data_IF_682927321028
#
_entry.id   IF_682927321028
#
_cell.length_a   1.000
_cell.length_b   1.000
_cell.length_c   1.000
_cell.angle_alpha   90.00
_cell.angle_beta   90.00
_cell.angle_gamma   90.00
#
_symmetry.space_group_name_H-M   'P 1'
#
loop_
_entity.id
_entity.type
_entity.pdbx_description
1 polymer ?
#
# COMPACT_ATOMS: atom_id res chain seq x y z
N UNK A 1 16.92 -33.86 41.69
CA UNK A 1 17.85 -33.84 41.36
C UNK A 1 17.67 -33.10 40.18
N UNK A 2 17.18 -31.84 39.77
CA UNK A 2 16.63 -31.35 38.54
C UNK A 2 17.31 -31.72 37.43
N UNK A 3 17.00 -31.98 35.97
CA UNK A 3 17.01 -31.23 34.97
C UNK A 3 15.81 -31.62 33.65
N UNK A 4 15.00 -31.01 33.96
CA UNK A 4 13.93 -30.23 33.11
C UNK A 4 14.65 -29.69 31.18
N UNK A 5 14.94 -29.78 30.18
CA UNK A 5 15.14 -29.76 29.18
C UNK A 5 13.77 -29.45 28.87
N UNK A 6 13.93 -27.90 28.40
CA UNK A 6 12.99 -26.73 27.56
C UNK A 6 13.16 -26.94 26.11
N UNK A 7 12.56 -27.80 25.82
CA UNK A 7 12.74 -28.01 24.34
C UNK A 7 12.10 -26.62 23.75
N UNK A 8 13.14 -25.32 23.10
CA UNK A 8 12.36 -24.50 22.42
C UNK A 8 11.67 -24.90 21.14
N UNK A 9 10.10 -25.15 20.91
CA UNK A 9 9.79 -25.22 19.71
C UNK A 9 9.23 -24.28 19.14
N UNK A 10 9.97 -23.79 17.76
CA UNK A 10 10.02 -22.83 17.22
C UNK A 10 8.53 -22.11 16.94
N UNK A 11 8.00 -20.99 17.37
CA UNK A 11 6.89 -20.34 17.33
C UNK A 11 6.32 -20.73 15.75
N UNK A 12 6.17 -21.93 15.60
CA UNK A 12 5.29 -22.27 14.55
C UNK A 12 4.41 -21.11 14.41
N UNK A 13 4.56 -20.42 12.64
CA UNK A 13 3.39 -19.63 12.14
C UNK A 13 2.14 -20.48 12.32
N UNK A 14 0.45 -19.85 12.84
CA UNK A 14 -0.41 -20.03 13.22
C UNK A 14 -1.18 -20.89 11.90
N UNK A 15 -1.65 -21.25 11.95
CA UNK A 15 -2.39 -21.82 10.55
C UNK A 15 -3.20 -20.84 9.82
N UNK A 16 -3.55 -20.49 8.21
CA UNK A 16 -3.69 -19.62 8.02
C UNK A 16 -5.58 -19.45 7.79
N UNK A 17 -6.02 -20.07 8.30
CA UNK A 17 -7.28 -20.33 8.71
C UNK A 17 -7.95 -19.66 9.76
N UNK A 18 -6.78 -19.17 10.98
CA UNK A 18 -6.93 -18.54 12.80
C UNK A 18 -6.57 -17.06 12.11
N UNK A 19 -5.78 -16.49 10.77
CA UNK A 19 -5.21 -15.50 10.85
C UNK A 19 -7.05 -14.69 10.64
N UNK A 20 -8.02 -15.38 9.80
CA UNK A 20 -8.71 -14.44 9.34
C UNK A 20 -10.26 -14.48 10.29
N UNK A 21 -9.53 -15.35 11.34
CA UNK A 21 -10.79 -14.83 12.61
C UNK A 21 -9.92 -13.76 13.28
N UNK A 22 -8.86 -13.12 13.31
CA UNK A 22 -8.06 -12.36 14.00
C UNK A 22 -8.96 -11.12 13.57
N UNK A 23 -9.50 -9.97 14.18
CA UNK A 23 -10.09 -8.42 14.14
C UNK A 23 -8.91 -7.51 13.27
N UNK A 24 -7.38 -7.49 13.80
CA UNK A 24 -6.17 -7.72 12.79
C UNK A 24 -6.57 -7.80 11.35
N UNK A 25 -6.57 -8.67 10.77
CA UNK A 25 -6.88 -8.83 9.41
C UNK A 25 -7.93 -7.97 8.65
N UNK A 26 -8.76 -7.32 8.71
CA UNK A 26 -9.86 -7.06 8.44
C UNK A 26 -9.49 -5.00 8.88
N UNK A 27 -8.54 -4.76 9.57
CA UNK A 27 -8.66 -3.72 10.28
C UNK A 27 -7.41 -2.90 9.80
N UNK A 28 -7.59 -1.53 9.14
CA UNK A 28 -6.00 -0.62 8.98
C UNK A 28 -5.66 -0.50 10.41
N UNK A 29 -4.52 -1.34 10.49
CA UNK A 29 -3.67 -1.38 11.84
C UNK A 29 -3.05 -0.16 11.81
N UNK A 30 -3.05 0.42 12.89
CA UNK A 30 -2.04 1.90 13.27
C UNK A 30 -0.78 1.54 13.09
N UNK A 31 0.31 1.52 12.25
CA UNK A 31 1.88 1.32 13.14
C UNK A 31 3.11 2.41 12.64
N UNK A 32 4.04 2.67 13.40
CA UNK A 32 4.73 3.17 13.00
C UNK A 32 5.93 2.64 12.04
N UNK A 33 6.32 3.63 11.00
CA UNK A 33 7.57 2.72 10.17
C UNK A 33 8.58 1.72 10.55
N UNK A 34 9.04 2.02 11.19
CA UNK A 34 9.96 1.17 12.39
C UNK A 34 9.23 -0.48 12.43
N UNK A 35 8.03 -0.37 12.80
CA UNK A 35 7.10 -1.41 13.10
C UNK A 35 6.55 -2.20 11.83
N UNK A 36 5.81 -1.17 10.81
CA UNK A 36 5.63 -1.66 9.58
C UNK A 36 6.93 -2.59 8.53
N UNK A 37 8.17 -1.34 8.58
CA UNK A 37 9.22 -2.06 8.12
C UNK A 37 9.70 -3.83 8.73
N UNK A 38 9.29 -3.69 9.92
CA UNK A 38 9.83 -4.97 10.38
C UNK A 38 9.00 -5.84 10.34
N UNK A 39 7.82 -5.47 9.42
CA UNK A 39 6.87 -6.81 9.14
C UNK A 39 7.45 -7.97 8.34
N UNK A 40 7.31 -9.13 8.74
CA UNK A 40 7.89 -10.37 7.97
C UNK A 40 6.66 -10.85 6.83
N UNK A 41 6.74 -10.69 5.53
CA UNK A 41 5.98 -10.82 4.45
C UNK A 41 5.80 -12.86 4.57
N UNK A 42 5.04 -13.61 4.35
CA UNK A 42 3.93 -14.87 4.60
C UNK A 42 5.06 -15.14 3.56
N UNK A 43 5.48 -15.89 3.02
CA UNK A 43 5.74 -16.75 1.88
C UNK A 43 4.62 -17.81 1.43
N UNK A 44 4.13 -17.70 0.08
CA UNK A 44 3.38 -18.04 -0.92
C UNK A 44 2.01 -17.35 -0.68
N UNK A 45 2.03 -16.39 0.40
CA UNK A 45 0.45 -15.51 0.60
C UNK A 45 1.22 -14.07 0.15
N UNK A 46 1.20 -13.73 -1.03
CA UNK A 46 1.61 -11.94 -1.32
C UNK A 46 0.80 -11.18 -0.83
N UNK A 47 0.64 -9.97 -0.09
CA UNK A 47 -0.23 -9.26 0.89
C UNK A 47 -0.64 -9.53 2.39
N UNK A 48 -0.03 -10.52 2.44
CA UNK A 48 0.05 -10.88 4.14
C UNK A 48 1.41 -10.70 4.66
N UNK A 49 1.18 -10.15 5.86
CA UNK A 49 2.71 -10.08 6.57
C UNK A 49 2.27 -10.27 8.13
N UNK A 50 3.64 -10.92 8.77
CA UNK A 50 2.95 -11.27 10.02
C UNK A 50 3.82 -10.16 11.16
N UNK A 51 3.19 -9.38 11.88
CA UNK A 51 3.46 -8.99 13.04
C UNK A 51 3.56 -9.83 14.46
N UNK A 52 4.78 -10.35 14.81
CA UNK A 52 4.75 -11.23 16.30
C UNK A 52 3.78 -12.21 15.96
N UNK A 53 3.92 -12.79 14.81
CA UNK A 53 3.12 -13.98 14.69
C UNK A 53 1.29 -13.69 14.27
N UNK A 54 1.12 -12.49 14.02
CA UNK A 54 -0.37 -12.08 14.00
C UNK A 54 -0.29 -11.40 12.63
N UNK A 55 -1.66 -11.67 11.80
CA UNK A 55 -1.64 -11.27 10.02
C UNK A 55 -1.83 -9.61 10.53
N UNK A 56 -1.23 -8.99 9.66
CA UNK A 56 -1.55 -8.21 8.98
C UNK A 56 -1.63 -7.10 7.62
N UNK A 57 -2.53 -7.13 6.85
CA UNK A 57 -3.15 -6.58 5.49
C UNK A 57 -3.20 -5.56 5.31
N UNK A 58 -3.85 -4.70 6.20
CA UNK A 58 -3.65 -2.74 6.11
C UNK A 58 -3.73 -2.53 6.85
N UNK A 59 -3.09 -1.39 6.54
CA UNK A 59 -2.37 -0.12 7.72
C UNK A 59 -3.03 0.96 7.72
N UNK A 60 -2.53 1.85 8.40
CA UNK A 60 -2.86 2.94 8.32
C UNK A 60 -1.60 3.96 8.77
N UNK A 61 -0.65 4.81 8.28
CA UNK A 61 0.25 5.25 8.88
C UNK A 61 0.40 6.77 8.38
N UNK A 62 0.98 7.56 9.36
CA UNK A 62 1.25 8.99 9.41
C UNK A 62 2.86 9.45 9.13
N UNK A 63 2.67 10.84 8.88
CA UNK A 63 3.78 11.16 8.91
C UNK A 63 4.53 12.16 7.95
N UNK A 64 5.50 12.81 7.59
CA UNK A 64 5.39 14.23 6.46
C UNK A 64 6.20 13.58 5.19
N UNK A 65 5.77 14.14 4.57
CA UNK A 65 6.59 13.91 3.07
C UNK A 65 7.51 14.47 2.83
N UNK A 66 8.49 12.78 2.51
CA UNK A 66 9.97 13.45 2.07
C UNK A 66 10.23 13.05 0.80
N UNK A 67 8.91 12.45 0.15
CA UNK A 67 9.52 12.29 -1.57
C UNK A 67 8.10 12.16 -1.87
N UNK A 68 8.05 13.07 -3.15
CA UNK A 68 6.89 13.07 -4.22
C UNK A 68 7.28 12.42 -6.04
N UNK A 69 6.86 11.66 -6.06
CA UNK A 69 7.25 11.24 -7.34
C UNK A 69 6.01 10.86 -8.16
N UNK A 70 5.71 11.68 -9.39
CA UNK A 70 4.56 11.69 -10.45
C UNK A 70 5.02 10.75 -11.45
N UNK A 71 4.85 9.90 -11.53
CA UNK A 71 4.62 9.19 -13.14
C UNK A 71 4.11 9.98 -14.19
N UNK A 72 3.89 10.39 -15.11
CA UNK A 72 3.07 10.55 -16.10
C UNK A 72 2.78 9.64 -17.19
N UNK A 73 1.99 9.48 -17.97
CA UNK A 73 1.88 8.48 -19.09
C UNK A 73 3.21 8.20 -19.75
N UNK A 74 3.65 6.87 -19.83
CA UNK A 74 4.51 6.08 -20.63
C UNK A 74 3.01 5.24 -21.42
N UNK A 75 3.56 5.47 -23.06
CA UNK A 75 2.06 4.94 -24.05
C UNK A 75 2.65 3.48 -24.05
N UNK A 76 2.18 2.25 -23.23
CA UNK A 76 3.23 1.02 -23.59
C UNK A 76 2.91 0.63 -24.93
N UNK A 77 3.44 0.41 -26.05
CA UNK A 77 2.94 -0.58 -27.41
C UNK A 77 3.38 -1.66 -27.24
N UNK A 78 2.64 -2.45 -27.13
CA UNK A 78 2.90 -4.29 -27.34
C UNK A 78 2.67 -4.16 -29.14
N UNK A 79 3.85 -4.14 -29.63
CA UNK A 79 4.03 -4.93 -30.62
C UNK A 79 3.95 -6.49 -30.71
N UNK A 80 3.30 -6.96 -31.42
CA UNK A 80 3.36 -8.43 -31.83
C UNK A 80 4.59 -9.55 -31.96
N UNK A 81 5.83 -8.44 -31.80
CA UNK A 81 7.04 -9.09 -32.47
C UNK A 81 8.24 -8.68 -32.01
N UNK A 82 8.09 -8.07 -30.51
CA UNK A 82 9.36 -7.16 -29.31
C UNK A 82 8.59 -5.50 -28.71
N UNK A 83 9.24 -5.51 -27.53
CA UNK A 83 8.54 -4.67 -26.40
C UNK A 83 9.19 -3.39 -26.65
N UNK A 84 9.25 -2.06 -27.50
CA UNK A 84 9.62 -0.99 -27.67
C UNK A 84 9.27 0.09 -26.35
N UNK A 85 10.14 0.15 -25.30
CA UNK A 85 9.29 1.18 -24.31
C UNK A 85 9.90 2.49 -24.88
N UNK A 86 9.23 3.67 -24.39
CA UNK A 86 9.64 4.92 -25.05
C UNK A 86 9.09 6.29 -23.54
N UNK A 87 9.96 7.35 -23.26
CA UNK A 87 9.42 8.25 -22.47
C UNK A 87 9.03 8.91 -23.35
N UNK A 88 7.77 9.51 -22.68
CA UNK A 88 7.37 10.92 -23.50
C UNK A 88 7.10 11.94 -22.51
N UNK A 89 8.69 12.34 -22.51
CA UNK A 89 8.98 13.49 -21.38
C UNK A 89 9.05 14.93 -22.38
N UNK A 90 8.28 15.93 -22.96
CA UNK A 90 8.11 16.96 -22.95
C UNK A 90 9.02 17.26 -24.62
N UNK A 91 8.92 16.38 -25.64
CA UNK A 91 8.98 17.32 -27.01
C UNK A 91 8.33 17.84 -27.94
N UNK A 92 8.21 18.90 -28.19
CA UNK A 92 7.46 19.48 -29.68
C UNK A 92 8.13 18.32 -30.81
N UNK A 93 7.73 18.19 -31.85
CA UNK A 93 8.33 17.32 -32.81
C UNK A 93 9.10 15.87 -32.55
N UNK A 94 8.37 14.76 -32.98
CA UNK A 94 9.34 13.84 -33.44
C UNK A 94 8.54 13.15 -34.83
N UNK A 95 8.82 13.86 -36.23
CA UNK A 95 8.27 12.68 -36.52
C UNK A 95 9.61 11.34 -37.01
N UNK A 96 8.00 10.14 -36.96
CA UNK A 96 9.08 9.08 -37.53
C UNK A 96 8.85 8.48 -38.60
N UNK A 97 9.47 8.62 -39.60
CA UNK A 97 9.27 7.96 -40.83
C UNK A 97 9.37 6.53 -40.79
N UNK A 98 8.39 5.80 -40.39
CA UNK A 98 9.10 4.32 -41.22
C UNK A 98 7.38 3.48 -41.33
N UNK A 99 6.75 2.65 -41.91
CA UNK A 99 5.75 1.33 -41.87
C UNK A 99 4.40 2.04 -41.40
N UNK A 100 3.67 2.66 -41.56
CA UNK A 100 2.49 2.64 -41.29
C UNK A 100 1.71 1.45 -41.91
N UNK A 101 1.00 0.63 -41.39
CA UNK A 101 0.16 -0.86 -41.50
C UNK A 101 -1.05 -0.01 -41.36
N UNK A 102 -2.22 0.64 -41.93
CA UNK A 102 -3.47 1.14 -41.96
C UNK A 102 -4.08 0.25 -41.42
N UNK A 103 -4.84 0.05 -40.87
CA UNK A 103 -5.94 -0.92 -40.63
C UNK A 103 -5.72 -1.83 -39.69
N UNK A 104 -4.69 -1.14 -38.68
CA UNK A 104 -4.83 -1.60 -36.82
C UNK A 104 -4.15 -0.73 -36.22
N UNK A 105 -5.07 0.20 -35.91
CA UNK A 105 -4.69 1.48 -34.80
C UNK A 105 -4.66 0.98 -33.70
N UNK A 106 -2.85 1.10 -32.98
CA UNK A 106 -2.42 0.12 -32.06
C UNK A 106 -3.16 0.78 -30.66
N UNK A 107 -3.61 -0.18 -30.21
CA UNK A 107 -4.76 0.14 -28.76
C UNK A 107 -4.04 0.85 -28.21
N UNK A 108 -4.11 1.81 -27.45
CA UNK A 108 -3.47 2.70 -26.27
C UNK A 108 -3.38 1.84 -25.04
N UNK A 109 -2.10 0.59 -24.74
CA UNK A 109 -1.82 0.00 -23.42
C UNK A 109 -1.92 1.04 -22.41
N UNK A 110 -2.98 1.65 -21.84
CA UNK A 110 -2.93 2.95 -20.94
C UNK A 110 -1.66 2.40 -20.27
N UNK A 111 -1.15 3.57 -19.97
CA UNK A 111 0.39 4.47 -19.12
C UNK A 111 -0.20 4.15 -17.68
N UNK A 112 0.82 3.42 -17.16
CA UNK A 112 0.68 3.31 -15.68
C UNK A 112 0.78 4.63 -14.75
N UNK A 113 -0.46 5.22 -14.49
CA UNK A 113 -0.94 6.61 -13.67
C UNK A 113 -0.28 5.92 -12.05
N UNK A 114 0.68 6.52 -11.58
CA UNK A 114 1.41 6.11 -10.48
C UNK A 114 2.12 7.75 -9.74
N UNK A 115 1.06 7.91 -8.79
CA UNK A 115 2.12 8.78 -7.41
C UNK A 115 2.37 7.70 -6.08
N UNK A 116 3.70 8.25 -6.33
CA UNK A 116 4.71 7.37 -5.46
C UNK A 116 5.21 8.38 -4.49
N UNK A 117 5.12 8.36 -3.18
CA UNK A 117 5.09 9.25 -1.89
C UNK A 117 5.78 8.17 -1.04
N UNK A 118 6.72 8.90 -0.67
CA UNK A 118 7.28 8.23 0.89
C UNK A 118 7.19 9.38 2.07
N UNK A 119 6.63 8.46 3.15
CA UNK A 119 6.14 9.18 4.62
C UNK A 119 7.09 8.70 5.59
N UNK A 120 8.01 9.72 5.79
CA UNK A 120 8.45 9.39 6.87
C UNK A 120 7.86 10.44 8.73
N UNK A 121 7.88 9.11 9.55
CA UNK A 121 7.42 9.56 10.50
C UNK A 121 8.21 9.62 11.77
N UNK A 122 9.16 9.50 11.48
CA UNK A 122 10.75 10.24 12.34
C UNK A 122 11.62 8.85 13.03
N UNK A 123 10.65 7.71 12.95
CA UNK A 123 11.08 6.32 12.69
C UNK A 123 11.53 5.34 11.92
N UNK A 124 11.19 5.95 10.69
CA UNK A 124 11.79 5.22 9.20
C UNK A 124 10.74 5.63 7.80
N UNK A 125 11.14 5.75 6.66
CA UNK A 125 10.46 6.19 5.66
C UNK A 125 9.71 4.73 4.82
N UNK A 126 8.78 5.12 4.43
CA UNK A 126 7.57 4.14 3.59
C UNK A 126 7.18 4.46 2.81
N UNK A 127 7.27 3.94 1.91
CA UNK A 127 7.01 4.01 0.26
C UNK A 127 5.41 3.83 0.08
N UNK A 128 4.93 4.93 0.02
CA UNK A 128 3.14 4.99 -0.24
C UNK A 128 3.07 5.02 -1.74
N UNK A 129 2.28 4.20 -2.29
CA UNK A 129 1.85 3.94 -3.91
C UNK A 129 0.31 4.16 -4.06
N UNK A 130 -0.52 5.34 -4.92
CA UNK A 130 -1.38 5.28 -5.29
C UNK A 130 -1.39 5.63 -6.39
N UNK A 131 -2.80 4.82 -7.43
CA UNK A 131 -2.85 4.15 -8.67
C UNK A 131 -3.76 5.37 -9.00
N UNK A 132 -3.12 5.90 -9.74
CA UNK A 132 -4.78 6.83 -10.77
C UNK A 132 -4.77 6.90 -12.02
N UNK A 133 -4.88 5.29 -12.37
CA UNK A 133 -5.30 4.69 -13.93
C UNK A 133 -7.09 3.65 -13.31
N UNK A 134 -7.44 4.56 -12.32
CA UNK A 134 -8.96 3.02 -12.16
C UNK A 134 -9.20 2.99 -13.37
N UNK A 135 -9.98 4.01 -14.28
CA UNK A 135 -10.53 3.99 -15.35
C UNK A 135 -9.65 2.52 -16.52
N UNK A 136 -8.29 2.51 -16.33
CA UNK A 136 -7.97 1.48 -17.39
C UNK A 136 -8.22 0.14 -16.69
N UNK A 137 -9.37 0.11 -15.64
CA UNK A 137 -9.30 -1.52 -15.22
C UNK A 137 -10.27 -1.98 -16.10
N UNK A 138 -11.06 -3.39 -16.04
CA UNK A 138 -12.08 -3.63 -16.90
C UNK A 138 -12.76 -3.83 -16.63
N UNK A 139 -13.82 -3.03 -16.27
CA UNK A 139 -15.28 -2.89 -16.19
C UNK A 139 -16.28 -3.75 -16.16
N UNK A 140 -16.85 -4.36 -15.11
CA UNK A 140 -17.63 -5.64 -15.31
C UNK A 140 -19.36 -5.23 -15.65
N UNK A 141 -19.66 -3.89 -15.50
CA UNK A 141 -20.54 -3.38 -15.98
C UNK A 141 -20.35 -1.78 -16.47
N UNK A 142 -21.34 -1.31 -16.67
CA UNK A 142 -21.21 0.43 -17.11
C UNK A 142 -21.36 1.08 -15.56
N UNK A 143 -22.00 0.55 -14.37
CA UNK A 143 -22.46 1.25 -13.51
C UNK A 143 -21.18 1.11 -12.45
N UNK A 144 -20.18 -0.04 -12.90
CA UNK A 144 -18.83 -0.10 -12.60
C UNK A 144 -17.65 0.78 -12.37
N UNK A 145 -17.94 0.87 -14.32
CA UNK A 145 -17.67 2.02 -15.04
C UNK A 145 -17.20 3.14 -14.87
N UNK A 146 -18.99 3.79 -14.37
CA UNK A 146 -18.62 5.24 -13.87
C UNK A 146 -18.29 5.65 -12.58
N UNK A 147 -17.86 4.69 -11.65
CA UNK A 147 -17.60 4.32 -10.33
C UNK A 147 -15.66 4.24 -10.25
N UNK A 148 -15.44 3.54 -11.29
CA UNK A 148 -13.95 3.50 -11.49
C UNK A 148 -13.47 5.23 -12.42
N UNK A 149 -14.26 5.47 -13.28
CA UNK A 149 -13.95 7.45 -13.48
C UNK A 149 -13.67 8.17 -12.26
N UNK A 150 -15.23 8.06 -11.71
CA UNK A 150 -15.43 8.88 -10.18
C UNK A 150 -13.87 8.86 -9.72
N UNK A 151 -13.31 7.63 -9.00
CA UNK A 151 -12.41 7.63 -8.40
C UNK A 151 -10.90 7.53 -9.06
N UNK A 152 -11.15 7.24 -10.12
CA UNK A 152 -9.71 8.51 -10.80
C UNK A 152 -9.70 9.73 -10.96
N UNK A 153 -10.53 10.79 -10.97
CA UNK A 153 -10.76 11.66 -10.71
C UNK A 153 -10.35 12.28 -9.49
N UNK A 154 -11.40 11.70 -8.53
CA UNK A 154 -10.78 11.85 -7.39
C UNK A 154 -9.33 11.60 -6.82
N UNK A 155 -9.09 10.71 -7.18
CA UNK A 155 -7.22 10.08 -7.30
C UNK A 155 -6.66 10.80 -7.97
N UNK A 156 -6.49 11.72 -9.38
CA UNK A 156 -5.77 12.83 -9.84
C UNK A 156 -5.90 14.01 -8.92
N UNK A 157 -6.82 14.16 -8.30
CA UNK A 157 -7.53 15.66 -7.69
C UNK A 157 -6.85 15.75 -6.06
N UNK A 158 -6.81 14.20 -5.67
CA UNK A 158 -6.11 13.86 -4.04
C UNK A 158 -4.77 14.14 -4.24
N UNK A 159 -3.71 13.49 -5.45
CA UNK A 159 -2.30 13.14 -5.47
C UNK A 159 -1.98 14.64 -6.48
N UNK A 160 -2.62 15.32 -7.18
CA UNK A 160 -1.96 16.77 -7.39
C UNK A 160 -1.82 17.67 -6.10
N UNK A 161 -2.62 17.68 -4.83
CA UNK A 161 -2.44 18.37 -3.84
C UNK A 161 -1.17 18.52 -3.18
N UNK A 162 -0.84 16.93 -3.29
CA UNK A 162 0.37 16.55 -2.39
C UNK A 162 1.35 17.14 -2.37
N UNK A 163 2.13 17.89 -1.70
CA UNK A 163 3.28 18.29 -1.58
C UNK A 163 4.22 17.68 -0.32
N UNK A 164 6.11 18.44 -1.12
CA UNK A 164 6.73 17.95 -0.15
C UNK A 164 6.53 18.55 1.71
N UNK A 165 6.75 17.94 2.34
CA UNK A 165 6.68 18.91 3.96
C UNK A 165 5.05 18.46 4.57
N UNK A 166 3.69 17.90 3.68
CA UNK A 166 2.89 18.09 4.39
C UNK A 166 2.71 16.70 4.98
N UNK A 167 1.87 16.97 6.22
CA UNK A 167 1.68 15.90 6.96
C UNK A 167 0.33 14.61 6.36
N UNK A 168 0.62 13.82 5.82
CA UNK A 168 -0.50 12.50 5.27
C UNK A 168 -0.63 11.65 6.15
N UNK A 169 -1.82 11.52 6.43
CA UNK A 169 -2.59 10.12 6.72
C UNK A 169 -3.15 9.16 5.57
N UNK A 170 -2.15 8.20 5.85
CA UNK A 170 -2.35 6.81 4.68
C UNK A 170 -2.87 6.10 5.15
N UNK A 171 -3.84 5.06 4.24
CA UNK A 171 -4.59 3.98 4.38
C UNK A 171 -4.78 3.16 2.98
N UNK A 172 -4.08 1.79 3.64
CA UNK A 172 -3.73 0.84 2.13
C UNK A 172 -4.03 -0.59 2.46
N UNK A 173 -3.34 -1.22 1.70
CA UNK A 173 -2.68 -2.49 1.67
C UNK A 173 -1.59 -2.80 1.90
N UNK A 174 -0.65 -3.70 2.32
CA UNK A 174 0.31 -4.15 2.47
C UNK A 174 0.83 -4.80 1.08
N UNK A 175 1.46 -4.26 0.33
CA UNK A 175 2.23 -5.13 -0.50
C UNK A 175 4.06 -5.20 -0.27
N UNK A 176 4.54 -6.17 -1.45
CA UNK A 176 5.85 -6.19 -1.39
C UNK A 176 6.72 -5.69 -2.69
N UNK A 177 7.64 -4.96 -3.12
CA UNK A 177 8.31 -4.33 -3.98
C UNK A 177 9.50 -4.62 -4.54
N UNK A 178 10.25 -5.38 -4.85
CA UNK A 178 11.79 -5.95 -4.24
C UNK A 178 12.39 -6.08 -4.03
N UNK A 179 11.65 -6.55 -2.45
CA UNK A 179 12.15 -7.53 -0.99
C UNK A 179 11.51 -5.96 -0.05
N UNK A 180 10.90 -4.42 -0.58
CA UNK A 180 10.60 -3.73 0.36
C UNK A 180 9.02 -3.79 0.57
N UNK A 181 9.33 -3.25 1.44
CA UNK A 181 7.29 -3.04 2.08
C UNK A 181 6.88 -1.68 1.32
N UNK A 182 5.77 -1.92 0.37
CA UNK A 182 5.13 -0.78 0.33
C UNK A 182 3.40 -0.74 0.46
N UNK A 183 2.88 0.46 0.76
CA UNK A 183 1.77 0.92 0.98
C UNK A 183 0.95 0.80 0.05
N UNK A 184 0.45 0.05 -1.03
CA UNK A 184 -0.76 0.27 -1.67
C UNK A 184 -2.26 1.46 -1.13
N UNK A 185 -2.03 2.38 -1.16
CA UNK A 185 -2.97 3.47 -0.50
C UNK A 185 -4.60 3.02 -1.29
N UNK A 186 -5.02 3.18 -0.72
CA UNK A 186 -6.48 2.82 -0.44
C UNK A 186 -7.36 4.64 -0.31
N UNK A 187 -6.90 5.39 0.48
CA UNK A 187 -7.44 6.36 1.25
C UNK A 187 -6.26 7.45 1.59
N UNK A 188 -5.94 8.15 0.69
CA UNK A 188 -5.21 9.77 1.09
C UNK A 188 -5.77 11.09 1.86
N UNK A 189 -5.54 11.55 3.09
CA UNK A 189 -5.65 12.53 3.19
C UNK A 189 -4.62 13.51 3.97
N UNK A 190 -4.42 14.88 3.82
CA UNK A 190 -3.51 16.06 4.15
C UNK A 190 -3.98 16.18 5.61
N UNK A 191 -3.50 16.28 6.03
CA UNK A 191 -3.70 16.83 7.83
C UNK A 191 -3.46 18.24 8.39
N UNK A 192 -3.89 18.91 8.84
CA UNK A 192 -3.96 19.95 9.76
C UNK A 192 -4.08 20.54 10.83
N UNK A 193 -4.41 19.54 11.72
CA UNK A 193 -4.08 19.56 13.04
C UNK A 193 -2.69 19.37 13.47
N UNK A 194 -2.19 20.17 14.40
CA UNK A 194 -0.80 20.35 14.43
C UNK A 194 0.24 18.90 15.24
N UNK A 195 -1.34 18.73 16.10
CA UNK A 195 -1.03 17.44 17.34
C UNK A 195 -1.40 16.09 16.42
N UNK A 196 -1.33 15.94 15.18
CA UNK A 196 -2.36 14.73 14.94
C UNK A 196 -1.07 13.93 14.83
N UNK A 197 0.19 14.28 14.61
CA UNK A 197 1.45 13.42 14.70
C UNK A 197 1.53 13.09 15.87
N UNK A 198 1.73 13.54 16.51
CA UNK A 198 1.72 13.36 18.13
C UNK A 198 0.70 12.21 18.98
N UNK A 199 -0.84 12.73 18.36
CA UNK A 199 -1.94 11.54 18.64
C UNK A 199 -1.65 10.58 18.31
N UNK A 200 -1.10 10.23 16.71
CA UNK A 200 -0.97 9.19 16.02
C UNK A 200 0.08 8.13 16.48
N UNK A 201 1.40 9.32 17.50
CA UNK A 201 2.27 7.94 18.19
C UNK A 201 1.87 7.45 19.30
N UNK A 202 1.43 8.11 19.99
CA UNK A 202 0.85 7.86 21.35
C UNK A 202 -0.42 6.30 21.26
N UNK A 203 -1.47 6.94 20.05
CA UNK A 203 -2.54 6.01 19.64
C UNK A 203 -1.56 4.30 19.28
N UNK A 204 -0.88 4.61 18.91
CA UNK A 204 0.03 3.37 17.85
C UNK A 204 0.58 2.65 19.21
N UNK A 205 1.45 3.47 20.01
CA UNK A 205 2.19 2.99 21.41
C UNK A 205 1.04 2.26 22.59
N UNK A 206 0.08 3.07 22.54
CA UNK A 206 -1.53 2.36 23.09
C UNK A 206 -1.84 0.70 22.26
N UNK A 207 -1.79 1.21 20.98
CA UNK A 207 -2.72 -0.09 20.43
C UNK A 207 -1.57 -1.16 20.34
N UNK A 208 0.17 -0.81 20.32
CA UNK A 208 0.88 -2.07 20.14
C UNK A 208 0.94 -2.60 21.67
N UNK A 209 0.33 -2.03 23.04
CA UNK A 209 1.05 -2.65 24.12
C UNK A 209 -0.51 -3.08 24.49
N UNK A 210 -1.87 -2.49 24.11
CA UNK A 210 -3.12 -2.90 24.71
C UNK A 210 -4.05 -3.72 23.63
N UNK A 211 -3.45 -4.26 22.53
CA UNK A 211 -4.31 -4.70 21.42
C UNK A 211 -3.13 -5.42 20.63
N UNK A 212 -1.84 -5.25 20.57
CA UNK A 212 -1.27 -5.87 18.90
C UNK A 212 -0.25 -7.01 19.70
N UNK A 213 0.39 -6.66 20.91
CA UNK A 213 0.92 -7.71 21.58
C UNK A 213 0.27 -8.35 22.57
N UNK A 214 -1.12 -8.31 22.82
CA UNK A 214 -1.86 -9.37 23.57
C UNK A 214 -1.84 -10.79 23.26
N UNK A 215 -1.78 -11.85 23.78
CA UNK A 215 -2.15 -13.05 23.10
C UNK A 215 -3.57 -12.66 23.00
N UNK A 216 -3.97 -13.15 21.74
CA UNK A 216 -5.73 -13.82 20.88
C UNK A 216 -5.95 -14.74 22.25
N UNK A 217 -5.22 -15.90 22.85
CA UNK A 217 -5.76 -16.66 23.86
C UNK A 217 -6.53 -15.87 24.96
N UNK A 218 -5.37 -14.93 25.58
CA UNK A 218 -6.03 -14.02 26.49
C UNK A 218 -7.13 -13.02 26.60
N UNK A 219 -7.79 -12.92 24.96
CA UNK A 219 -9.11 -11.74 24.84
C UNK A 219 -9.63 -12.75 25.30
N UNK A 220 -9.91 -13.91 25.87
CA UNK A 220 -11.38 -14.97 25.83
C UNK A 220 -11.94 -14.67 27.21
N UNK A 221 -11.61 -13.32 27.94
CA UNK A 221 -12.73 -13.27 29.12
C UNK A 221 -13.86 -12.62 28.73
N UNK A 222 -14.97 -13.39 29.00
CA UNK A 222 -16.31 -12.74 28.68
C UNK A 222 -16.52 -11.09 29.61
N UNK A 223 -16.84 -10.57 29.05
CA UNK A 223 -16.96 -8.55 29.38
C UNK A 223 -17.98 -9.87 30.79
N UNK A 224 -18.10 -9.67 31.92
CA UNK A 224 -18.66 -9.99 33.28
C UNK A 224 -20.18 -9.50 32.83
N UNK A 225 -21.47 -10.07 32.85
CA UNK A 225 -22.59 -9.35 32.37
C UNK A 225 -22.94 -8.12 33.89
#
# INVERSE_FOLDING_TARGET
MAMEGESSKARGSRPCREWEQDPLCFAHVRLLAFDLLALRPVPHMPGYFLRRGRSVRQVEVMGIVVTVDRKERYLRFTCNNGTLTKMISNLKYISCTSFFIPDVAPSPVHGDYLCHVVVDDGTGCVPCIFWTNYASFPATSPAKGLELRSRQEMAIATTAKVKLGDLLRVQGRLNTYTNQIQVTVASLRTEKDPNAEVLHWVECMRLAKCCYDLDPSLQKRPLVP
#
